data_IF_973487200177
#
_entry.id   IF_973487200177
#
_cell.length_a   1.000
_cell.length_b   1.000
_cell.length_c   1.000
_cell.angle_alpha   90.00
_cell.angle_beta   90.00
_cell.angle_gamma   90.00
#
_symmetry.space_group_name_H-M   'P 1'
#
loop_
_entity.id
_entity.type
_entity.pdbx_description
1 polymer ?
#
# COMPACT_ATOMS: atom_id res chain seq x y z
N UNK A 1 -8.14 6.04 17.21
CA UNK A 1 -8.49 7.08 17.16
C UNK A 1 -9.42 7.33 16.39
N UNK A 2 -8.44 7.10 15.12
CA UNK A 2 -9.48 6.96 13.53
C UNK A 2 -10.94 6.14 13.49
N UNK A 3 -10.41 4.97 14.48
CA UNK A 3 -12.11 4.41 14.62
C UNK A 3 -13.31 4.86 15.50
N UNK A 4 -12.66 5.95 16.32
CA UNK A 4 -13.50 6.38 16.52
C UNK A 4 -14.25 7.81 16.12
N UNK A 5 -14.11 8.61 15.25
CA UNK A 5 -13.98 9.10 14.21
C UNK A 5 -14.60 8.79 12.72
N UNK A 6 -14.02 8.08 12.63
CA UNK A 6 -14.47 7.49 10.82
C UNK A 6 -15.44 6.34 11.18
N UNK A 7 -15.58 5.87 12.28
CA UNK A 7 -15.97 4.34 12.47
C UNK A 7 -15.32 3.06 11.54
N UNK A 8 -16.32 1.93 11.51
CA UNK A 8 -15.66 0.92 10.96
C UNK A 8 -15.82 0.78 9.40
N UNK A 9 -14.46 0.03 9.02
CA UNK A 9 -14.01 0.16 7.57
C UNK A 9 -15.04 -0.46 6.46
N UNK A 10 -15.28 0.72 5.29
CA UNK A 10 -16.74 0.45 4.37
C UNK A 10 -15.79 0.95 3.11
N UNK A 11 -16.05 0.22 1.98
CA UNK A 11 -16.15 0.36 0.88
C UNK A 11 -17.17 0.48 -0.38
N UNK A 12 -16.98 1.42 -1.13
CA UNK A 12 -18.05 1.31 -2.66
C UNK A 12 -17.55 -0.47 -2.81
N UNK A 13 -18.86 -0.46 -3.31
CA UNK A 13 -18.52 -2.03 -4.17
C UNK A 13 -17.73 -1.79 -5.76
N UNK A 14 -17.08 -2.84 -5.94
CA UNK A 14 -16.62 -2.79 -7.40
C UNK A 14 -17.19 -2.04 -8.63
N UNK A 15 -18.48 -2.92 -9.00
CA UNK A 15 -19.29 -1.87 -10.09
C UNK A 15 -19.40 -0.18 -9.82
N UNK A 16 -19.36 0.19 -8.80
CA UNK A 16 -19.34 1.61 -8.73
C UNK A 16 -18.48 2.49 -8.69
N UNK A 17 -17.57 1.51 -8.37
CA UNK A 17 -16.32 2.04 -8.50
C UNK A 17 -15.82 2.11 -9.83
N UNK A 18 -15.42 1.06 -10.53
CA UNK A 18 -15.70 1.37 -12.14
C UNK A 18 -16.37 2.10 -13.33
N UNK A 19 -17.65 2.26 -12.46
CA UNK A 19 -18.42 3.00 -12.85
C UNK A 19 -17.87 4.69 -13.25
N UNK A 20 -17.50 5.26 -11.97
CA UNK A 20 -16.47 6.45 -11.02
C UNK A 20 -15.55 6.42 -12.58
N UNK A 21 -14.94 5.51 -12.27
CA UNK A 21 -13.69 5.41 -13.26
C UNK A 21 -14.11 5.70 -14.37
N UNK A 22 -14.93 5.12 -15.07
CA UNK A 22 -15.55 5.35 -16.20
C UNK A 22 -15.57 7.34 -16.57
N UNK A 23 -16.79 7.59 -15.73
CA UNK A 23 -16.58 8.62 -15.61
C UNK A 23 -15.74 9.89 -15.44
N UNK A 24 -14.53 9.64 -14.73
CA UNK A 24 -13.46 10.30 -14.80
C UNK A 24 -12.57 10.08 -16.03
N UNK A 25 -12.35 9.35 -16.50
CA UNK A 25 -12.24 8.76 -17.82
C UNK A 25 -12.98 9.57 -19.06
N UNK A 26 -14.24 9.44 -18.96
CA UNK A 26 -15.41 10.42 -19.79
C UNK A 26 -15.24 12.19 -19.72
N UNK A 27 -14.43 12.31 -18.07
CA UNK A 27 -13.82 13.86 -18.20
C UNK A 27 -12.63 13.91 -18.97
N UNK A 28 -12.36 13.11 -19.34
CA UNK A 28 -10.82 13.51 -19.87
C UNK A 28 -9.51 12.95 -19.38
N UNK A 29 -9.45 12.68 -17.88
CA UNK A 29 -8.82 12.43 -17.22
C UNK A 29 -7.91 11.30 -17.36
N UNK A 30 -6.72 11.08 -17.05
CA UNK A 30 -5.79 9.93 -17.56
C UNK A 30 -5.18 9.13 -16.28
N UNK A 31 -5.38 9.26 -15.50
CA UNK A 31 -4.76 8.82 -14.35
C UNK A 31 -5.85 9.16 -13.07
N UNK A 32 -5.81 7.71 -12.10
CA UNK A 32 -6.37 7.64 -11.10
C UNK A 32 -5.27 6.91 -9.88
N UNK A 33 -5.36 8.06 -8.51
CA UNK A 33 -4.82 7.33 -7.78
C UNK A 33 -5.84 6.45 -6.81
N UNK A 34 -5.72 5.26 -6.57
CA UNK A 34 -6.68 4.04 -5.58
C UNK A 34 -5.80 4.47 -4.11
N UNK A 35 -6.82 5.55 -3.10
CA UNK A 35 -6.50 6.11 -1.73
C UNK A 35 -7.31 5.21 -1.03
N UNK A 36 -7.14 5.51 0.13
CA UNK A 36 -7.98 5.15 1.51
C UNK A 36 -6.49 5.07 2.51
N UNK A 37 -7.24 5.05 3.91
CA UNK A 37 -6.96 4.68 5.16
C UNK A 37 -5.54 3.32 5.02
N UNK A 38 -6.54 2.61 4.37
CA UNK A 38 -5.72 0.97 4.17
C UNK A 38 -6.37 0.37 3.08
N UNK A 39 -5.76 0.49 1.65
CA UNK A 39 -6.41 -0.08 0.33
C UNK A 39 -6.54 -1.36 0.48
N UNK A 40 -5.27 -1.77 0.84
CA UNK A 40 -5.84 -3.45 0.71
C UNK A 40 -6.79 -4.41 1.66
N UNK A 41 -7.57 -3.25 2.63
CA UNK A 41 -9.15 -3.69 3.39
C UNK A 41 -10.09 -4.03 2.76
N UNK A 42 -9.72 -3.59 1.67
CA UNK A 42 -11.06 -3.32 0.60
C UNK A 42 -11.92 -4.74 0.35
N UNK A 43 -12.84 -4.60 0.65
CA UNK A 43 -14.09 -6.00 0.76
C UNK A 43 -14.20 -6.56 1.52
N UNK A 44 -13.72 -5.98 3.00
CA UNK A 44 -14.02 -6.52 4.07
C UNK A 44 -15.39 -6.80 4.60
N UNK A 45 -16.43 -5.56 4.01
CA UNK A 45 -17.84 -5.23 4.47
C UNK A 45 -18.56 -6.25 3.39
N UNK A 46 -17.80 -6.19 2.07
CA UNK A 46 -19.01 -6.24 0.23
C UNK A 46 -18.71 -8.14 0.22
N UNK A 47 -17.07 -8.63 0.86
CA UNK A 47 -17.14 -9.77 0.25
C UNK A 47 -16.15 -9.80 -0.71
N UNK A 48 -15.71 -9.09 -1.62
CA UNK A 48 -15.06 -8.65 -2.55
C UNK A 48 -13.67 -8.34 -2.29
N UNK A 49 -12.63 -8.45 -3.51
CA UNK A 49 -11.18 -8.81 -2.80
C UNK A 49 -10.64 -7.47 -3.77
N UNK A 50 -9.37 -6.84 -2.93
CA UNK A 50 -8.87 -5.62 -3.49
C UNK A 50 -8.38 -6.03 -5.19
N UNK A 51 -7.58 -7.39 -5.12
CA UNK A 51 -7.67 -7.47 -6.89
C UNK A 51 -7.88 -7.70 -7.73
N UNK A 52 -9.59 -7.77 -7.46
CA UNK A 52 -10.63 -7.92 -7.76
C UNK A 52 -11.14 -6.81 -9.17
N UNK A 53 -11.11 -5.61 -7.70
CA UNK A 53 -11.04 -4.13 -8.14
C UNK A 53 -10.00 -4.02 -8.99
N UNK A 54 -8.32 -4.36 -8.86
CA UNK A 54 -7.62 -3.97 -9.58
C UNK A 54 -7.73 -4.28 -11.10
N UNK A 55 -8.45 -5.91 -10.90
CA UNK A 55 -8.52 -6.63 -12.41
C UNK A 55 -9.73 -5.57 -13.42
N UNK A 56 -10.81 -5.38 -12.48
CA UNK A 56 -11.80 -4.79 -13.19
C UNK A 56 -11.57 -3.17 -13.92
N UNK A 57 -10.59 -2.25 -12.39
CA UNK A 57 -10.19 -1.05 -13.06
C UNK A 57 -9.26 -1.18 -14.43
N UNK A 58 -8.26 -1.93 -14.64
CA UNK A 58 -7.47 -2.16 -15.63
C UNK A 58 -8.23 -2.53 -16.78
N UNK A 59 -9.63 -2.93 -17.05
CA UNK A 59 -10.22 -3.09 -18.13
C UNK A 59 -10.94 -1.56 -18.36
N UNK A 60 -11.42 -0.66 -17.67
CA UNK A 60 -11.46 0.94 -18.07
C UNK A 60 -10.65 1.51 -19.27
N UNK A 61 -11.31 1.85 -20.35
CA UNK A 61 -11.19 2.74 -21.61
C UNK A 61 -11.00 4.17 -21.11
N UNK A 62 -9.28 4.76 -21.77
CA UNK A 62 -9.27 5.95 -21.52
C UNK A 62 -8.98 6.41 -20.26
N UNK A 63 -8.82 5.45 -18.99
CA UNK A 63 -7.65 5.74 -17.77
C UNK A 63 -6.40 4.91 -18.40
N UNK A 64 -5.27 6.01 -18.51
CA UNK A 64 -3.66 5.34 -19.06
C UNK A 64 -2.89 5.09 -17.56
N UNK A 65 -2.99 5.25 -16.69
CA UNK A 65 -2.35 5.04 -15.36
C UNK A 65 -3.36 5.01 -13.75
N UNK A 66 -2.93 3.83 -13.21
CA UNK A 66 -3.65 3.74 -11.81
C UNK A 66 -2.25 3.82 -11.03
N UNK A 67 -2.12 4.34 -9.75
CA UNK A 67 -1.55 4.29 -8.69
C UNK A 67 -1.96 4.03 -7.59
N UNK A 68 -1.66 2.82 -6.34
CA UNK A 68 -1.72 2.32 -5.35
C UNK A 68 -1.51 3.12 -4.34
N UNK A 69 -1.96 3.76 -3.56
CA UNK A 69 -1.45 4.61 -2.45
C UNK A 69 -1.39 3.56 -0.86
N UNK A 70 -1.63 4.27 -0.14
CA UNK A 70 -0.87 3.72 1.15
C UNK A 70 -1.54 2.05 1.02
N UNK A 71 -1.08 1.03 1.17
CA UNK A 71 -1.41 -0.62 1.12
C UNK A 71 -0.30 -1.41 2.66
N UNK A 72 -0.71 -2.01 3.64
CA UNK A 72 0.36 -2.46 4.62
C UNK A 72 0.99 -3.95 4.21
N UNK A 73 2.21 -4.24 4.48
CA UNK A 73 2.41 -5.09 4.01
C UNK A 73 2.03 -6.66 4.17
N UNK A 74 1.56 -6.42 4.99
CA UNK A 74 0.92 -8.44 5.17
C UNK A 74 -0.59 -8.62 3.86
N UNK A 75 -0.91 -7.18 3.53
CA UNK A 75 -2.11 -7.24 2.42
C UNK A 75 -1.32 -6.80 0.89
N UNK A 76 -0.30 -6.43 1.16
CA UNK A 76 0.10 -6.77 -0.23
C UNK A 76 0.39 -8.36 -1.07
N UNK A 77 -0.16 -8.65 -1.44
CA UNK A 77 -0.14 -10.22 -1.80
C UNK A 77 1.28 -10.44 -2.89
N UNK A 78 1.27 -11.56 -3.20
CA UNK A 78 2.11 -12.03 -4.48
C UNK A 78 1.02 -11.82 -5.85
N UNK A 79 0.38 -12.17 -5.20
CA UNK A 79 -0.98 -11.88 -6.58
C UNK A 79 -1.18 -10.48 -7.07
N UNK A 80 -1.53 -9.60 -6.24
CA UNK A 80 -1.70 -8.18 -6.32
C UNK A 80 0.16 -7.78 -7.12
N UNK A 81 1.16 -8.34 -6.38
CA UNK A 81 2.44 -7.96 -6.98
C UNK A 81 2.60 -8.32 -8.52
N UNK A 82 2.44 -9.57 -8.52
CA UNK A 82 2.34 -9.77 -9.96
C UNK A 82 1.26 -9.57 -11.28
N UNK A 83 0.55 -9.38 -10.62
CA UNK A 83 -0.52 -7.84 -11.22
C UNK A 83 -0.34 -7.14 -11.73
N UNK A 84 0.38 -6.01 -10.81
CA UNK A 84 0.83 -5.00 -10.86
C UNK A 84 2.32 -5.27 -11.98
N UNK A 85 2.83 -5.83 -11.91
CA UNK A 85 3.75 -5.94 -12.70
C UNK A 85 4.38 -6.44 -13.84
N UNK A 86 2.62 -7.13 -14.30
CA UNK A 86 2.14 -7.55 -15.85
C UNK A 86 1.30 -6.80 -16.42
N UNK A 87 1.00 -5.38 -15.63
CA UNK A 87 -0.62 -4.51 -15.95
C UNK A 87 0.55 -3.31 -16.84
N UNK A 88 0.02 -2.92 -17.79
CA UNK A 88 0.37 -1.65 -18.54
C UNK A 88 0.21 -0.75 -17.93
N UNK A 89 -1.22 -0.08 -17.39
CA UNK A 89 -2.00 0.63 -16.58
C UNK A 89 -1.57 0.51 -15.13
N UNK A 90 -1.18 -0.04 -14.33
CA UNK A 90 -0.43 -0.06 -12.97
C UNK A 90 0.58 0.46 -13.06
N UNK A 91 1.33 1.32 -12.36
CA UNK A 91 2.35 1.74 -11.78
C UNK A 91 3.34 1.45 -11.17
N UNK A 92 4.92 1.28 -11.50
CA UNK A 92 5.46 0.28 -10.62
C UNK A 92 5.57 1.79 -9.32
N UNK A 93 4.56 1.77 -8.55
CA UNK A 93 5.07 2.75 -7.53
C UNK A 93 4.26 2.20 -6.09
N UNK A 94 4.48 2.13 -5.00
CA UNK A 94 4.42 1.31 -4.06
C UNK A 94 4.68 2.77 -2.53
N UNK A 95 3.60 3.06 -2.20
CA UNK A 95 3.73 3.33 -0.70
C UNK A 95 2.98 2.54 0.29
N UNK A 96 4.59 2.06 1.22
CA UNK A 96 3.78 0.83 2.58
C UNK A 96 4.48 1.40 3.81
N UNK A 97 3.11 1.26 4.49
CA UNK A 97 3.77 2.00 5.81
C UNK A 97 4.59 1.19 6.60
N UNK A 98 5.64 1.13 6.99
CA UNK A 98 6.85 0.48 8.35
C UNK A 98 6.29 0.60 9.63
N UNK A 99 6.10 2.22 10.01
CA UNK A 99 6.52 2.84 11.00
C UNK A 99 7.68 2.47 11.95
N UNK A 100 8.17 1.44 11.95
CA UNK A 100 9.20 1.22 12.71
C UNK A 100 10.14 0.39 12.03
N UNK A 101 11.51 0.50 11.95
CA UNK A 101 12.46 -0.82 11.64
C UNK A 101 12.89 -1.75 12.98
N UNK A 102 11.84 -1.03 13.85
CA UNK A 102 12.60 -2.46 15.35
C UNK A 102 11.06 -3.15 15.44
N UNK A 103 11.15 -4.60 15.54
CA UNK A 103 9.98 -4.99 16.14
C UNK A 103 9.31 -5.04 17.67
N UNK A 104 10.02 -4.97 18.29
CA UNK A 104 9.38 -3.70 19.89
C UNK A 104 8.90 -2.98 19.53
N UNK A 105 8.94 -1.93 18.52
CA UNK A 105 8.26 -0.51 18.90
C UNK A 105 7.12 -1.27 17.96
N UNK A 106 7.06 -1.75 16.65
CA UNK A 106 5.83 -2.20 15.85
C UNK A 106 5.12 -3.06 16.71
N UNK A 107 5.47 -3.90 17.82
CA UNK A 107 4.97 -5.09 18.42
C UNK A 107 3.81 -3.70 19.63
N UNK A 108 4.34 -2.54 20.45
CA UNK A 108 4.11 -1.72 21.08
C UNK A 108 2.96 -0.69 20.21
N UNK A 109 3.33 -0.55 18.97
CA UNK A 109 2.09 -0.02 18.07
C UNK A 109 1.07 -0.67 17.29
N UNK A 110 0.80 -1.93 18.11
CA UNK A 110 0.25 -2.92 17.70
C UNK A 110 -0.31 -3.43 16.03
N UNK A 111 1.35 -3.47 15.30
CA UNK A 111 1.61 -3.83 13.98
C UNK A 111 0.78 -5.27 13.85
N UNK A 112 0.46 -5.69 12.69
CA UNK A 112 0.26 -7.19 12.58
C UNK A 112 1.45 -7.53 11.25
N UNK A 113 2.61 -7.10 11.40
CA UNK A 113 3.65 -7.42 10.61
C UNK A 113 5.15 -7.21 11.27
N UNK A 114 6.23 -8.11 10.94
CA UNK A 114 7.57 -7.52 11.39
C UNK A 114 8.29 -6.96 10.46
N UNK A 115 9.51 -6.44 10.92
CA UNK A 115 10.28 -5.70 10.26
C UNK A 115 10.81 -7.11 8.68
N UNK A 116 11.15 -8.44 8.93
CA UNK A 116 11.13 -9.32 7.97
C UNK A 116 10.49 -9.53 7.00
N UNK A 117 9.07 -9.29 7.55
CA UNK A 117 7.70 -9.77 6.56
C UNK A 117 7.83 -8.36 5.80
N UNK A 118 8.36 -7.15 6.47
CA UNK A 118 8.20 -5.95 5.48
C UNK A 118 9.18 -6.39 4.38
N UNK A 119 10.15 -6.40 5.10
CA UNK A 119 11.64 -6.77 3.91
C UNK A 119 11.19 -7.20 2.76
N UNK A 120 10.39 -9.16 2.99
CA UNK A 120 10.38 -9.82 2.33
C UNK A 120 9.17 -9.31 1.40
N UNK A 121 8.06 -8.34 1.50
CA UNK A 121 7.45 -7.95 0.45
C UNK A 121 8.18 -6.89 -0.56
N UNK A 122 9.18 -5.94 0.33
CA UNK A 122 9.85 -5.26 -0.74
C UNK A 122 10.55 -5.45 -1.55
N UNK A 123 11.21 -7.46 -1.24
CA UNK A 123 12.02 -8.06 -2.05
C UNK A 123 11.07 -8.49 -3.49
N UNK A 124 10.26 -9.12 -2.91
CA UNK A 124 9.41 -9.62 -3.76
C UNK A 124 8.88 -8.28 -4.77
N UNK A 125 8.41 -7.45 -4.64
CA UNK A 125 8.26 -5.91 -5.40
C UNK A 125 9.22 -5.67 -6.58
N UNK A 126 10.89 -5.70 -5.84
CA UNK A 126 11.82 -5.75 -6.23
C UNK A 126 11.93 -6.19 -7.62
N UNK A 127 11.74 -7.71 -7.25
CA UNK A 127 12.34 -8.92 -8.12
C UNK A 127 11.53 -8.92 -9.28
N UNK A 128 10.18 -8.35 -9.26
CA UNK A 128 9.26 -8.48 -10.56
C UNK A 128 9.42 -6.89 -10.74
N UNK A 129 9.29 -5.63 -10.31
CA UNK A 129 9.69 -4.41 -10.53
C UNK A 129 10.83 -3.95 -10.23
N UNK A 130 12.03 -3.73 -10.63
CA UNK A 130 13.39 -3.43 -10.52
C UNK A 130 13.51 -1.96 -10.27
N UNK A 131 12.46 -1.55 -11.05
CA UNK A 131 12.40 0.42 -11.35
C UNK A 131 11.41 0.56 -10.21
N UNK A 132 10.57 0.29 -9.42
CA UNK A 132 9.48 0.41 -8.78
C UNK A 132 9.51 1.57 -7.90
N UNK A 133 9.09 2.17 -7.63
CA UNK A 133 9.46 3.39 -6.90
C UNK A 133 8.69 3.09 -5.56
N UNK A 134 9.25 2.45 -4.07
CA UNK A 134 8.96 2.29 -2.79
C UNK A 134 8.79 3.37 -1.85
N UNK A 135 7.63 3.96 -1.42
CA UNK A 135 7.79 4.74 -0.40
C UNK A 135 7.31 4.44 0.80
N UNK A 136 7.80 4.91 1.52
CA UNK A 136 7.97 3.96 3.15
C UNK A 136 7.44 5.51 4.37
N UNK A 137 6.63 5.40 4.77
CA UNK A 137 6.26 5.79 6.16
C UNK A 137 6.82 5.53 7.54
N UNK A 138 7.42 6.29 8.10
CA UNK A 138 8.25 5.88 9.62
C UNK A 138 7.55 7.33 11.08
N UNK A 139 7.66 6.92 11.96
CA UNK A 139 7.74 7.10 13.07
C UNK A 139 8.88 7.34 14.06
N UNK A 140 9.29 8.45 14.58
CA UNK A 140 10.07 8.71 15.19
C UNK A 140 9.78 9.10 17.15
N UNK A 141 9.82 8.43 17.68
CA UNK A 141 9.54 8.85 19.10
C UNK A 141 8.58 8.55 19.26
N UNK A 142 8.37 7.37 19.43
CA UNK A 142 6.93 6.89 19.49
C UNK A 142 7.51 6.04 20.97
N UNK A 143 5.80 7.10 21.82
CA UNK A 143 6.42 6.65 23.23
C UNK A 143 7.04 4.93 23.68
N UNK A 144 8.14 5.50 24.55
CA UNK A 144 8.97 4.06 24.84
C UNK A 144 9.88 3.85 23.90
N UNK A 145 10.05 3.94 22.38
CA UNK A 145 11.20 3.94 21.72
C UNK A 145 12.70 4.26 22.28
N UNK A 146 13.68 3.66 22.33
CA UNK A 146 14.49 3.89 22.83
C UNK A 146 15.76 4.70 22.24
N UNK A 147 16.69 5.04 22.64
CA UNK A 147 17.85 5.14 20.83
C UNK A 147 18.28 3.66 20.37
N UNK A 148 18.35 2.80 20.83
CA UNK A 148 18.88 1.72 20.61
C UNK A 148 17.80 1.03 19.25
N UNK A 149 16.20 1.09 19.67
CA UNK A 149 15.47 1.08 18.57
C UNK A 149 15.05 2.05 17.32
N UNK A 150 15.47 3.17 17.90
CA UNK A 150 16.18 3.98 16.58
C UNK A 150 17.00 3.64 15.43
N UNK A 151 18.35 3.47 16.03
CA UNK A 151 19.29 2.93 15.60
C UNK A 151 19.14 1.45 14.51
N UNK A 152 18.13 0.73 15.83
CA UNK A 152 17.85 -0.62 14.41
C UNK A 152 16.81 0.04 13.28
N UNK A 153 16.14 0.52 13.54
CA UNK A 153 14.72 1.32 12.37
C UNK A 153 16.14 2.37 11.55
N UNK A 154 16.91 2.82 11.65
CA UNK A 154 17.44 4.06 11.04
C UNK A 154 18.16 2.72 9.69
N UNK A 155 18.90 1.74 10.98
CA UNK A 155 20.31 0.67 9.68
C UNK A 155 19.43 -0.50 8.99
N UNK A 156 18.19 -0.38 9.41
CA UNK A 156 17.42 -1.25 8.80
C UNK A 156 16.61 -0.62 7.32
N UNK A 157 16.57 1.00 7.48
CA UNK A 157 15.94 1.65 6.52
C UNK A 157 17.20 2.19 5.21
N UNK A 158 18.63 1.97 5.88
CA UNK A 158 19.75 2.07 5.02
C UNK A 158 19.95 0.92 4.55
N UNK A 159 19.57 -0.57 4.89
CA UNK A 159 19.89 -1.51 4.27
C UNK A 159 18.74 -1.50 2.71
N UNK A 160 17.54 -0.80 3.49
CA UNK A 160 16.24 -1.22 2.42
C UNK A 160 16.54 -0.27 1.22
N UNK A 161 16.92 0.30 1.50
CA UNK A 161 16.98 1.70 0.24
C UNK A 161 15.79 1.97 -0.35
N UNK A 162 14.80 2.66 0.59
CA UNK A 162 13.57 2.98 -0.34
C UNK A 162 13.82 4.36 -0.94
N UNK A 163 13.08 4.32 -1.60
CA UNK A 163 13.12 5.89 -2.75
C UNK A 163 13.01 7.17 -1.93
N UNK A 164 11.94 7.11 -1.28
CA UNK A 164 11.42 8.21 -0.25
C UNK A 164 10.60 7.41 1.21
N UNK A 165 11.22 8.53 2.10
CA UNK A 165 10.88 8.71 3.27
C UNK A 165 9.74 10.00 3.50
N UNK A 166 8.84 8.91 4.57
CA UNK A 166 7.78 10.27 5.08
C UNK A 166 7.38 9.96 6.75
#
# INVERSE_FOLDING_TARGET
TIHYARGASRNMPIADLVKEAEQIAAAGQREIVITGINTGDFGRTTGERFIDLLRALNEVEGIERYRISSIEPNLLTDEIIAFCASSPKFQHHFHIPLQSGSDSVLARMRRRYTTEKFAERIEAVRRLMPDAFIGIDVIVGFPGETESDFRTTYEFLERLAPAYLH
#
